data_IF_602049361371
#
_entry.id   IF_602049361371
#
_cell.length_a   1.000
_cell.length_b   1.000
_cell.length_c   1.000
_cell.angle_alpha   90.00
_cell.angle_beta   90.00
_cell.angle_gamma   90.00
#
_symmetry.space_group_name_H-M   'P 1'
#
loop_
_entity.id
_entity.type
_entity.pdbx_description
1 polymer ?
#
# COMPACT_ATOMS: atom_id res chain seq x y z
N UNK A 1 14.03 24.57 1.41
CA UNK A 1 13.59 23.33 0.76
C UNK A 1 13.87 22.61 -0.10
N UNK A 2 13.73 21.52 -0.14
CA UNK A 2 14.63 20.50 -1.55
C UNK A 2 13.39 19.59 -1.62
N UNK A 3 12.12 20.34 -2.36
CA UNK A 3 11.20 19.42 -2.85
C UNK A 3 11.41 18.63 -4.00
N UNK A 4 12.20 19.47 -4.78
CA UNK A 4 11.86 19.03 -6.39
C UNK A 4 12.68 17.74 -6.61
N UNK A 5 12.84 16.87 -6.20
CA UNK A 5 13.13 15.76 -6.54
C UNK A 5 12.84 14.26 -6.18
N UNK A 6 11.44 13.89 -5.78
CA UNK A 6 10.53 12.66 -6.03
C UNK A 6 9.92 12.38 -6.88
N UNK A 7 10.30 12.42 -8.21
CA UNK A 7 10.24 12.27 -9.60
C UNK A 7 9.94 10.63 -9.25
N UNK A 8 8.60 10.09 -10.45
CA UNK A 8 7.85 9.12 -10.89
C UNK A 8 8.87 7.99 -11.56
N UNK A 9 9.26 7.16 -11.17
CA UNK A 9 10.73 6.46 -11.84
C UNK A 9 10.03 4.92 -12.05
N UNK A 10 10.39 4.20 -12.70
CA UNK A 10 9.39 2.60 -13.25
C UNK A 10 10.63 1.67 -12.92
N UNK A 11 10.48 0.75 -13.03
CA UNK A 11 11.39 -0.70 -12.34
C UNK A 11 10.61 -1.89 -13.39
N UNK A 12 11.46 -2.65 -13.46
CA UNK A 12 11.43 -4.32 -13.81
C UNK A 12 11.75 -5.28 -12.71
N UNK A 13 10.91 -5.85 -12.24
CA UNK A 13 11.23 -7.02 -11.28
C UNK A 13 10.29 -8.42 -11.61
N UNK A 14 10.95 -9.33 -11.11
CA UNK A 14 10.08 -10.44 -10.70
C UNK A 14 9.38 -10.99 -9.53
N UNK A 15 7.82 -10.49 -9.73
CA UNK A 15 7.10 -10.28 -8.41
C UNK A 15 7.19 -12.15 -7.57
N UNK A 16 7.66 -12.58 -6.75
CA UNK A 16 7.10 -14.27 -6.51
C UNK A 16 6.08 -14.27 -5.45
N UNK A 17 5.17 -15.13 -5.43
CA UNK A 17 4.05 -15.46 -4.79
C UNK A 17 4.16 -16.62 -4.45
N UNK A 18 4.40 -17.46 -3.45
CA UNK A 18 4.44 -18.45 -3.13
C UNK A 18 4.84 -19.37 -4.30
N UNK A 19 4.38 -20.37 -5.02
CA UNK A 19 5.06 -21.20 -5.95
C UNK A 19 4.88 -20.44 -7.17
N UNK A 20 4.14 -19.09 -7.26
CA UNK A 20 4.33 -18.54 -8.68
C UNK A 20 5.15 -17.92 -8.74
N UNK A 21 5.68 -17.09 -9.85
CA UNK A 21 6.30 -15.99 -10.03
C UNK A 21 5.72 -15.10 -11.20
N UNK A 22 5.80 -13.86 -11.49
CA UNK A 22 5.28 -13.01 -12.45
C UNK A 22 6.17 -11.76 -12.89
N UNK A 23 6.92 -11.78 -13.84
CA UNK A 23 7.33 -10.49 -14.15
C UNK A 23 6.28 -9.16 -13.84
N UNK A 24 6.87 -8.10 -13.54
CA UNK A 24 5.91 -6.42 -12.89
C UNK A 24 6.71 -5.39 -13.46
N UNK A 25 6.48 -4.76 -14.32
CA UNK A 25 6.59 -3.18 -13.50
C UNK A 25 6.09 -2.36 -12.40
N UNK A 26 6.86 -2.23 -11.44
CA UNK A 26 7.13 -1.15 -10.36
C UNK A 26 7.20 0.04 -10.86
N UNK A 27 5.98 1.22 -10.29
CA UNK A 27 6.24 2.44 -10.93
C UNK A 27 6.18 3.33 -9.25
N UNK A 28 7.29 3.55 -8.86
CA UNK A 28 7.23 4.45 -7.66
C UNK A 28 6.98 5.99 -7.76
N UNK A 29 6.48 6.42 -6.39
CA UNK A 29 6.03 8.27 -6.63
C UNK A 29 5.77 8.88 -5.71
N UNK A 30 5.85 9.72 -5.33
CA UNK A 30 5.69 10.27 -4.16
C UNK A 30 4.27 10.00 -3.68
N UNK A 31 3.22 9.52 -4.07
CA UNK A 31 2.20 9.42 -4.28
C UNK A 31 1.22 8.10 -3.59
N UNK A 32 1.90 7.19 -4.87
CA UNK A 32 1.84 5.52 -4.68
C UNK A 32 2.87 4.95 -5.46
N UNK A 33 2.63 3.61 -5.00
CA UNK A 33 3.60 2.32 -5.68
C UNK A 33 2.65 2.23 -6.28
N UNK A 34 2.67 1.31 -7.65
CA UNK A 34 2.01 0.77 -8.26
C UNK A 34 2.46 -0.63 -8.71
N UNK A 35 2.08 -1.82 -8.70
CA UNK A 35 2.30 -3.18 -9.08
C UNK A 35 1.86 -3.05 -10.00
N UNK A 36 2.19 -3.53 -11.60
CA UNK A 36 1.27 -3.98 -12.80
C UNK A 36 2.04 -5.18 -12.93
N UNK A 37 1.58 -6.12 -14.24
CA UNK A 37 1.69 -7.12 -14.78
C UNK A 37 3.08 -6.68 -15.66
N UNK A 38 4.22 -7.06 -15.97
CA UNK A 38 4.50 -7.42 -17.58
C UNK A 38 4.06 -7.63 -18.52
N UNK A 39 3.63 -6.60 -20.05
CA UNK A 39 2.63 -6.94 -21.15
C UNK A 39 3.51 -7.67 -21.76
N UNK A 40 2.96 -9.50 -21.42
CA UNK A 40 2.71 -10.21 -22.30
C UNK A 40 2.62 -9.98 -23.73
N UNK A 41 2.22 -10.82 -24.91
CA UNK A 41 1.85 -10.40 -26.15
C UNK A 41 0.14 -10.73 -26.30
N UNK A 42 -0.53 -9.91 -26.81
CA UNK A 42 -1.88 -9.94 -26.89
C UNK A 42 -3.01 -11.27 -26.65
N UNK A 43 -1.66 -12.59 -27.16
CA UNK A 43 -2.91 -13.69 -26.66
C UNK A 43 -2.39 -14.96 -25.46
N UNK A 44 -1.44 -13.66 -24.35
CA UNK A 44 -1.78 -14.32 -23.40
C UNK A 44 -2.37 -13.45 -22.12
N UNK A 45 -3.55 -12.51 -22.34
CA UNK A 45 -4.36 -11.78 -21.89
C UNK A 45 -4.98 -12.17 -20.95
N UNK A 46 -4.22 -13.13 -20.04
CA UNK A 46 -5.11 -13.15 -18.13
C UNK A 46 -5.40 -12.03 -17.86
N UNK A 47 -6.67 -12.34 -16.94
CA UNK A 47 -7.00 -11.06 -16.27
C UNK A 47 -6.30 -10.31 -14.88
N UNK A 48 -4.70 -9.94 -15.38
CA UNK A 48 -3.66 -9.29 -14.83
C UNK A 48 -4.10 -8.23 -13.82
N UNK A 49 -4.93 -8.97 -12.45
CA UNK A 49 -5.04 -7.60 -11.50
C UNK A 49 -3.86 -6.68 -11.27
N UNK A 50 -3.34 -5.39 -11.49
CA UNK A 50 -2.71 -4.45 -11.24
C UNK A 50 -3.25 -4.15 -9.66
N UNK A 51 -1.95 -3.74 -8.72
CA UNK A 51 -1.92 -3.38 -7.36
C UNK A 51 -1.72 -1.66 -7.30
N UNK A 52 -2.21 -0.53 -6.92
CA UNK A 52 -1.92 0.08 -6.61
C UNK A 52 -2.06 0.34 -4.57
N UNK A 53 -1.06 1.25 -4.16
CA UNK A 53 -1.20 1.48 -3.01
C UNK A 53 -0.51 3.08 -2.34
N UNK A 54 -1.27 3.63 -1.85
CA UNK A 54 -0.79 5.11 -1.27
C UNK A 54 0.15 4.86 -1.01
N UNK A 55 1.19 5.67 -0.96
CA UNK A 55 2.91 6.05 0.27
C UNK A 55 2.55 6.36 1.12
N UNK A 56 1.78 6.73 1.75
CA UNK A 56 1.45 6.52 2.90
C UNK A 56 1.12 5.21 3.47
N UNK A 57 0.71 4.21 3.09
CA UNK A 57 0.55 2.92 3.57
C UNK A 57 1.29 2.21 3.26
N UNK A 58 2.42 2.44 2.43
CA UNK A 58 3.98 1.60 1.95
C UNK A 58 4.58 1.86 3.50
N UNK A 59 5.34 1.06 4.76
CA UNK A 59 6.16 1.49 5.52
C UNK A 59 6.97 0.44 5.53
N UNK A 60 7.26 -0.32 4.80
CA UNK A 60 9.13 -0.71 4.74
C UNK A 60 9.39 -1.20 3.57
N UNK A 61 10.80 -0.77 3.42
CA UNK A 61 11.38 -1.70 2.43
C UNK A 61 13.01 -2.25 2.20
N UNK A 62 12.84 -3.45 2.62
CA UNK A 62 14.17 -4.62 2.92
C UNK A 62 14.50 -5.20 1.41
N UNK A 63 16.13 -4.77 2.15
CA UNK A 63 16.53 -5.97 0.46
C UNK A 63 16.92 -7.53 1.68
N UNK A 64 16.70 -8.66 1.29
CA UNK A 64 17.03 -9.81 1.43
C UNK A 64 19.00 -10.11 1.18
N UNK A 65 19.61 -9.89 2.03
CA UNK A 65 20.81 -10.37 1.42
C UNK A 65 21.06 -11.79 1.01
N UNK A 66 21.55 -12.18 -0.10
CA UNK A 66 21.90 -13.39 -0.67
C UNK A 66 23.08 -14.14 0.24
N UNK A 67 22.79 -15.42 1.08
CA UNK A 67 23.70 -16.00 1.60
C UNK A 67 24.50 -16.77 0.44
N UNK A 68 25.43 -15.89 -0.05
CA UNK A 68 27.08 -16.69 -1.08
C UNK A 68 27.65 -15.28 -0.99
N UNK A 69 28.90 -16.03 -0.17
CA UNK A 69 30.25 -15.26 0.21
C UNK A 69 30.92 -14.87 -1.50
N UNK A 70 30.50 -13.93 -1.76
CA UNK A 70 31.61 -13.02 -2.35
C UNK A 70 31.19 -11.49 -2.74
N UNK A 71 31.85 -10.82 -2.02
CA UNK A 71 31.55 -9.33 -2.54
C UNK A 71 31.66 -8.40 -3.23
N UNK A 72 32.65 -8.88 -4.38
CA UNK A 72 33.03 -8.87 -5.46
C UNK A 72 31.76 -8.90 -7.28
N UNK A 73 31.29 -9.90 -6.91
CA UNK A 73 30.34 -10.12 -7.84
C UNK A 73 28.91 -9.65 -7.79
N UNK A 74 28.63 -8.86 -6.71
CA UNK A 74 27.14 -8.50 -5.92
C UNK A 74 26.66 -7.61 -6.97
N UNK A 75 27.56 -6.68 -7.96
CA UNK A 75 26.42 -5.59 -8.75
C UNK A 75 25.43 -6.40 -10.10
N UNK A 76 25.98 -7.74 -10.59
CA UNK A 76 25.39 -8.50 -11.14
C UNK A 76 24.64 -9.51 -11.06
N UNK A 77 24.69 -9.54 -9.84
CA UNK A 77 24.02 -10.97 -9.07
C UNK A 77 22.03 -10.41 -8.75
N UNK A 78 21.13 -11.51 -8.87
CA UNK A 78 19.98 -11.16 -8.13
C UNK A 78 19.94 -11.49 -7.05
N UNK A 79 18.99 -10.54 -6.32
CA UNK A 79 18.61 -10.60 -5.07
C UNK A 79 17.25 -10.56 -4.75
N UNK A 80 16.58 -10.89 -3.83
CA UNK A 80 14.88 -10.56 -3.41
C UNK A 80 15.23 -9.66 -2.22
N UNK A 81 14.15 -8.64 -2.20
CA UNK A 81 13.55 -7.58 -1.80
C UNK A 81 11.93 -7.65 -1.25
N UNK A 82 11.94 -6.96 -0.25
CA UNK A 82 10.24 -7.30 0.39
C UNK A 82 10.12 -5.59 0.59
N UNK A 83 8.55 -5.46 0.18
CA UNK A 83 7.75 -4.17 0.23
C UNK A 83 6.82 -4.62 1.10
N UNK A 84 6.83 -3.90 2.16
CA UNK A 84 5.53 -3.84 3.12
C UNK A 84 4.76 -2.91 3.52
N UNK A 85 3.46 -3.12 3.23
CA UNK A 85 2.66 -2.00 3.54
C UNK A 85 1.26 -2.73 4.27
N UNK A 86 0.42 -1.38 4.53
CA UNK A 86 -0.86 -1.70 5.12
C UNK A 86 -1.81 -1.57 4.17
N UNK A 87 -2.81 -2.67 4.29
CA UNK A 87 -4.11 -2.37 3.12
C UNK A 87 -4.89 -0.97 3.66
N UNK A 88 -5.52 -0.25 2.60
CA UNK A 88 -6.02 0.27 3.20
C UNK A 88 -7.64 0.11 3.10
N UNK A 89 -8.04 -0.15 4.47
CA UNK A 89 -9.62 -0.28 5.07
C UNK A 89 -11.01 1.07 4.46
N UNK A 90 -10.68 1.29 3.08
CA UNK A 90 -12.10 1.57 2.05
C UNK A 90 -12.43 0.04 1.74
N UNK A 91 -13.80 0.35 2.52
CA UNK A 91 -14.96 -0.48 2.19
C UNK A 91 -14.57 -1.63 0.84
N UNK A 92 -14.74 -2.87 0.80
CA UNK A 92 -14.62 -3.58 -0.35
C UNK A 92 -16.54 -3.54 -1.13
N UNK A 93 -16.95 -2.17 -1.53
CA UNK A 93 -17.85 -2.18 -1.60
C UNK A 93 -18.18 -2.12 -3.94
N UNK A 94 -17.63 -2.55 -4.57
CA UNK A 94 -17.38 -2.64 -5.64
C UNK A 94 -18.18 -3.84 -6.08
N UNK A 95 -18.73 -4.39 -7.18
CA UNK A 95 -19.60 -5.07 -7.97
C UNK A 95 -19.84 -6.29 -7.62
N UNK A 96 -21.10 -6.39 -7.52
CA UNK A 96 -22.48 -7.15 -7.82
C UNK A 96 -23.64 -6.61 -8.36
N UNK A 97 -23.78 -6.30 -9.72
CA UNK A 97 -24.92 -5.84 -10.27
C UNK A 97 -26.04 -7.15 -10.26
N UNK A 98 -26.81 -7.08 -10.34
CA UNK A 98 -27.99 -6.48 -10.78
C UNK A 98 -29.83 -6.83 -9.81
N UNK A 99 -30.81 -5.92 -10.68
CA UNK A 99 -31.36 -4.71 -10.95
C UNK A 99 -32.88 -4.48 -10.32
N UNK A 100 -33.52 -3.64 -10.04
CA UNK A 100 -34.60 -3.74 -9.91
C UNK A 100 -35.39 -2.80 -8.73
N UNK A 101 -36.79 -2.26 -7.81
CA UNK A 101 -37.67 -1.92 -8.85
C UNK A 101 -37.69 -0.39 -8.34
N UNK A 102 -38.42 0.08 -9.48
CA UNK A 102 -38.92 1.78 -9.22
C UNK A 102 -39.70 2.08 -7.57
N UNK A 103 -39.67 3.85 -7.70
CA UNK A 103 -40.68 4.70 -6.70
C UNK A 103 -40.09 4.94 -5.14
N UNK A 104 -40.80 6.17 -4.86
CA UNK A 104 -41.92 7.33 -5.43
C UNK A 104 -40.77 8.46 -5.38
N UNK A 105 -42.01 9.51 -5.63
CA UNK A 105 -41.28 10.80 -5.68
C UNK A 105 -42.23 11.85 -4.58
N UNK A 106 -41.59 12.99 -4.07
CA UNK A 106 -42.37 14.14 -3.74
C UNK A 106 -42.36 14.66 -2.33
N UNK A 107 -42.25 16.19 -2.46
CA UNK A 107 -42.78 16.88 -1.36
C UNK A 107 -42.29 17.25 -0.28
N UNK A 108 -42.64 18.59 0.65
CA UNK A 108 -41.70 18.72 1.41
C UNK A 108 -42.82 19.40 2.84
N UNK A 109 -42.85 19.70 4.17
CA UNK A 109 -43.54 20.54 5.14
C UNK A 109 -43.29 20.53 6.35
N UNK A 110 -42.87 21.14 7.13
CA UNK A 110 -42.92 21.07 8.68
C UNK A 110 -43.83 20.75 9.38
N UNK A 111 -43.44 19.91 10.26
CA UNK A 111 -43.98 20.03 11.67
C UNK A 111 -43.16 20.36 13.07
N UNK A 112 -43.14 21.40 14.09
CA UNK A 112 -42.48 21.46 15.21
C UNK A 112 -43.43 20.71 16.00
N UNK A 113 -42.99 20.23 16.86
CA UNK A 113 -42.87 19.59 18.32
C UNK A 113 -42.05 19.30 19.72
N UNK A 114 -42.63 19.79 20.79
CA UNK A 114 -40.95 19.96 21.49
C UNK A 114 -41.38 18.69 21.94
N UNK A 115 -40.02 18.51 22.93
CA UNK A 115 -40.15 17.22 23.96
C UNK A 115 -39.12 17.51 24.67
N UNK A 116 -38.52 17.83 25.89
CA UNK A 116 -37.88 17.83 26.98
C UNK A 116 -37.41 16.42 27.58
N UNK A 117 -35.85 16.41 27.27
CA UNK A 117 -35.32 15.47 27.91
C UNK A 117 -33.46 15.16 28.05
N UNK A 118 -33.82 16.07 29.40
CA UNK A 118 -32.08 16.32 29.94
C UNK A 118 -31.35 14.99 30.27
N UNK A 119 -30.47 14.48 29.06
CA UNK A 119 -29.65 13.27 29.48
C UNK A 119 -28.17 13.81 28.72
N UNK A 120 -26.93 13.67 29.66
CA UNK A 120 -25.90 14.24 28.84
C UNK A 120 -25.03 13.37 27.39
N UNK A 121 -25.03 13.61 27.00
CA UNK A 121 -24.65 12.43 25.64
C UNK A 121 -23.07 13.18 25.07
N UNK A 122 -22.11 13.58 25.73
CA UNK A 122 -20.92 13.34 25.45
C UNK A 122 -19.97 12.97 26.30
N UNK A 123 -20.21 11.21 26.73
CA UNK A 123 -19.10 10.64 27.14
C UNK A 123 -18.24 10.51 25.76
N UNK A 124 -17.44 11.27 25.70
CA UNK A 124 -16.09 10.93 24.60
C UNK A 124 -15.77 9.98 24.49
N UNK A 125 -15.92 9.02 23.40
CA UNK A 125 -15.14 8.13 22.86
C UNK A 125 -14.36 8.03 22.11
N UNK A 126 -13.47 8.20 23.03
CA UNK A 126 -11.86 7.89 22.85
C UNK A 126 -11.69 6.76 22.22
N UNK A 127 -11.98 6.52 20.69
CA UNK A 127 -11.68 5.81 19.31
C UNK A 127 -9.88 5.77 19.44
N UNK A 128 -9.30 5.06 20.49
CA UNK A 128 -8.16 4.45 20.50
C UNK A 128 -8.26 3.89 19.44
N UNK A 129 -7.83 3.86 18.19
CA UNK A 129 -7.84 2.96 16.82
C UNK A 129 -6.63 3.12 17.21
N UNK A 130 -5.54 2.09 18.23
CA UNK A 130 -4.52 1.55 17.89
C UNK A 130 -4.64 0.93 16.35
N UNK A 131 -3.78 1.13 15.70
CA UNK A 131 -3.75 0.61 14.29
C UNK A 131 -2.85 -1.28 14.46
N UNK A 132 -4.05 -1.95 14.86
CA UNK A 132 -3.74 -3.06 15.50
C UNK A 132 -2.90 -3.49 14.21
N UNK A 133 -1.51 -3.95 14.53
CA UNK A 133 -0.36 -3.84 13.10
C UNK A 133 -0.34 -5.40 12.94
N UNK A 134 -1.18 -5.68 12.38
CA UNK A 134 -1.19 -7.61 12.35
C UNK A 134 -1.49 -7.97 10.67
N UNK A 135 -2.83 -7.16 10.19
CA UNK A 135 -3.54 -6.73 8.86
C UNK A 135 -1.96 -6.40 7.57
N UNK A 136 -0.82 -6.47 7.87
CA UNK A 136 0.12 -6.01 7.28
C UNK A 136 0.65 -7.39 6.12
N UNK A 137 0.61 -6.31 4.36
CA UNK A 137 1.20 -7.39 3.76
C UNK A 137 2.31 -7.57 2.95
N UNK A 138 3.20 -8.14 2.63
CA UNK A 138 4.52 -8.27 2.42
C UNK A 138 4.50 -8.69 0.73
N UNK A 139 5.37 -7.69 -0.44
CA UNK A 139 5.18 -8.05 -1.92
C UNK A 139 6.93 -8.42 -1.64
N UNK A 140 6.62 -9.62 -2.10
CA UNK A 140 8.70 -10.13 -2.43
C UNK A 140 8.65 -10.11 -3.78
N UNK A 141 9.92 -9.20 -4.29
CA UNK A 141 10.19 -9.33 -5.22
C UNK A 141 11.63 -9.61 -5.83
N UNK A 142 11.83 -10.48 -6.98
CA UNK A 142 13.21 -10.50 -7.43
C UNK A 142 14.13 -9.25 -8.51
N UNK A 143 14.99 -8.99 -8.68
CA UNK A 143 15.85 -8.28 -9.25
C UNK A 143 17.11 -7.94 -9.31
N UNK A 144 18.16 -7.38 -10.24
CA UNK A 144 19.56 -7.30 -10.02
C UNK A 144 19.81 -6.40 -8.96
N UNK A 145 21.21 -6.67 -8.11
CA UNK A 145 21.36 -5.78 -6.89
C UNK A 145 20.92 -4.26 -7.09
N UNK A 146 21.67 -4.06 -8.41
CA UNK A 146 21.58 -2.30 -8.26
C UNK A 146 20.25 -2.09 -8.48
N UNK A 147 19.04 -2.35 -9.34
CA UNK A 147 17.55 -2.46 -9.43
C UNK A 147 17.36 -2.16 -7.77
N UNK A 148 17.72 -3.58 -6.82
CA UNK A 148 16.60 -3.69 -5.79
C UNK A 148 17.39 -2.31 -4.88
N UNK A 149 18.79 -1.90 -4.88
CA UNK A 149 19.19 -1.15 -4.19
C UNK A 149 18.81 0.59 -4.79
N UNK A 150 18.54 0.45 -5.43
CA UNK A 150 17.99 2.00 -5.96
C UNK A 150 15.82 1.98 -6.15
N UNK A 151 15.35 0.97 -5.76
CA UNK A 151 14.46 0.65 -5.49
C UNK A 151 13.69 1.27 -3.65
N UNK A 152 14.67 0.57 -2.81
CA UNK A 152 14.10 0.90 -1.80
C UNK A 152 15.22 2.45 -1.29
N UNK A 153 16.22 2.50 -1.95
CA UNK A 153 16.60 3.98 -1.82
C UNK A 153 15.49 5.13 -2.24
N UNK A 154 15.17 5.06 -3.10
CA UNK A 154 14.09 5.99 -3.89
C UNK A 154 13.27 5.82 -2.47
N UNK A 155 12.30 4.63 -2.39
CA UNK A 155 11.29 4.41 -1.47
C UNK A 155 11.61 5.46 0.20
N UNK A 156 13.35 5.22 0.55
CA UNK A 156 13.57 5.52 1.54
C UNK A 156 13.51 7.27 2.04
N UNK A 157 14.08 7.52 0.82
CA UNK A 157 14.07 9.36 0.19
C UNK A 157 12.66 9.56 0.42
N UNK A 158 11.37 8.86 -0.10
CA UNK A 158 10.32 9.08 -0.07
C UNK A 158 9.80 9.45 1.55
N UNK A 159 10.30 8.28 2.39
CA UNK A 159 9.52 8.24 3.19
C UNK A 159 10.16 9.32 4.43
N UNK A 160 11.66 9.80 3.93
CA UNK A 160 12.30 11.14 4.63
C UNK A 160 11.38 12.42 4.46
N UNK A 161 10.80 12.11 3.13
CA UNK A 161 10.15 13.37 2.46
C UNK A 161 8.79 14.33 3.14
N UNK A 162 8.09 12.27 3.64
CA UNK A 162 6.17 12.16 3.49
C UNK A 162 6.49 11.70 5.24
N UNK A 163 6.59 12.13 5.75
CA UNK A 163 6.08 11.54 7.07
C UNK A 163 4.50 10.88 6.94
N UNK A 164 4.50 9.52 8.34
CA UNK A 164 2.57 9.48 7.81
C UNK A 164 2.81 8.80 9.16
N UNK A 165 1.62 8.85 9.57
CA UNK A 165 0.97 8.21 10.80
C UNK A 165 0.82 6.94 10.60
N UNK A 166 0.75 6.29 9.70
CA UNK A 166 0.42 5.35 9.47
C UNK A 166 1.95 3.92 9.49
N UNK A 167 2.77 5.10 8.82
CA UNK A 167 4.29 4.46 9.27
C UNK A 167 4.81 4.41 10.56
N UNK A 168 4.69 5.93 11.03
CA UNK A 168 5.34 6.25 12.59
C UNK A 168 4.69 5.35 14.02
N UNK A 169 3.40 4.75 13.42
CA UNK A 169 2.52 3.71 14.31
C UNK A 169 3.66 2.26 13.97
N UNK A 170 3.85 1.77 12.61
CA UNK A 170 4.15 0.84 12.34
C UNK A 170 5.80 0.66 13.45
N UNK A 171 6.40 1.21 12.96
CA UNK A 171 7.54 1.63 13.20
C UNK A 171 7.77 1.55 14.92
N UNK A 172 6.59 2.32 15.39
CA UNK A 172 6.70 2.50 17.09
C UNK A 172 6.15 1.04 17.64
N UNK A 173 4.80 0.45 17.08
CA UNK A 173 4.20 -1.20 16.97
C UNK A 173 5.69 -2.72 17.10
N UNK A 174 6.44 -2.04 15.85
CA UNK A 174 8.13 -3.04 15.67
C UNK A 174 8.90 -2.85 16.95
N UNK A 175 8.99 -1.58 17.35
CA UNK A 175 10.13 -1.70 18.45
C UNK A 175 9.83 -1.77 19.92
N UNK A 176 8.61 -1.63 20.12
CA UNK A 176 7.91 -1.63 21.51
C UNK A 176 8.36 -2.96 22.03
N UNK A 177 9.20 -3.65 23.31
CA UNK A 177 9.56 -4.57 23.59
C UNK A 177 7.89 -5.11 24.37
N UNK A 178 7.29 -6.46 24.30
CA UNK A 178 6.44 -6.91 25.45
C UNK A 178 7.23 -6.88 26.72
#
# INVERSE_FOLDING_TARGET
MATKHLQSRKYRATQLRGPSSRDVQLTISRDRLDVQASRLPKIFRGSSKSLTVPMSHVVDCSLCATTSGDVCDVPLSKVQFTITYLPSVVSQQAATTTCASSAGRSSASQIDDDDDNVAGAEKALEARSGVVCEDTKSLVFETQWTSARAICHQLNLIFSCCPSRIRDAYTNSRIAPL
#
